data_IF_381662119944
#
_entry.id   IF_381662119944
#
_cell.length_a   1.000
_cell.length_b   1.000
_cell.length_c   1.000
_cell.angle_alpha   90.00
_cell.angle_beta   90.00
_cell.angle_gamma   90.00
#
_symmetry.space_group_name_H-M   'P 1'
#
loop_
_entity.id
_entity.type
_entity.pdbx_description
1 polymer ?
#
# COMPACT_ATOMS: atom_id res chain seq x y z
N UNK A 1 -63.78 -11.74 -14.44
CA UNK A 1 -63.30 -10.75 -14.66
C UNK A 1 -62.65 -10.83 -13.22
N UNK A 2 -61.69 -11.95 -13.03
CA UNK A 2 -60.77 -11.62 -11.42
C UNK A 2 -59.23 -12.58 -11.82
N UNK A 3 -58.70 -12.76 -12.69
CA UNK A 3 -57.47 -13.38 -12.24
C UNK A 3 -56.15 -12.72 -12.70
N UNK A 4 -56.61 -11.00 -12.37
CA UNK A 4 -55.32 -10.71 -13.54
C UNK A 4 -54.75 -9.63 -12.17
N UNK A 5 -55.02 -9.77 -11.52
CA UNK A 5 -54.38 -8.70 -9.80
C UNK A 5 -53.40 -9.43 -9.21
N UNK A 6 -53.35 -10.82 -9.15
CA UNK A 6 -52.41 -11.53 -8.29
C UNK A 6 -50.69 -11.71 -9.12
N UNK A 7 -50.54 -11.51 -10.46
CA UNK A 7 -49.16 -11.63 -10.91
C UNK A 7 -48.34 -10.84 -10.47
N UNK A 8 -48.70 -9.20 -10.42
CA UNK A 8 -47.98 -8.18 -9.96
C UNK A 8 -47.60 -8.10 -8.70
N UNK A 9 -47.34 -8.49 -7.44
CA UNK A 9 -47.26 -8.47 -6.29
C UNK A 9 -46.17 -9.76 -6.09
N UNK A 10 -45.70 -10.22 -6.90
CA UNK A 10 -44.85 -11.36 -6.81
C UNK A 10 -43.32 -10.88 -7.18
N UNK A 11 -44.10 -10.28 -8.33
CA UNK A 11 -42.45 -9.36 -9.02
C UNK A 11 -41.56 -8.45 -8.48
N UNK A 12 -42.48 -8.04 -7.28
CA UNK A 12 -41.86 -6.74 -6.74
C UNK A 12 -41.15 -6.93 -5.36
N UNK A 13 -41.19 -8.64 -4.88
CA UNK A 13 -40.71 -9.37 -3.67
C UNK A 13 -39.06 -9.87 -3.78
N UNK A 14 -38.88 -9.96 -5.19
CA UNK A 14 -37.63 -10.37 -5.74
C UNK A 14 -36.48 -9.65 -5.85
N UNK A 15 -36.45 -8.10 -5.84
CA UNK A 15 -35.68 -7.31 -5.88
C UNK A 15 -35.04 -6.37 -4.41
N UNK A 16 -35.29 -7.20 -3.05
CA UNK A 16 -34.94 -7.01 -1.68
C UNK A 16 -33.69 -8.03 -1.62
N UNK A 17 -33.18 -8.16 -2.70
CA UNK A 17 -32.13 -9.13 -2.16
C UNK A 17 -30.75 -8.41 -1.60
N UNK A 18 -30.92 -7.66 -0.58
CA UNK A 18 -29.08 -7.75 -0.14
C UNK A 18 -27.84 -8.23 -0.08
N UNK A 19 -27.28 -7.76 -0.88
CA UNK A 19 -26.10 -8.78 -0.47
C UNK A 19 -25.46 -8.62 0.98
N UNK A 20 -25.95 -9.82 1.52
CA UNK A 20 -25.70 -10.15 2.69
C UNK A 20 -24.08 -11.29 2.22
N UNK A 21 -22.97 -10.32 2.60
CA UNK A 21 -21.73 -10.60 2.35
C UNK A 21 -21.90 -11.91 3.26
N UNK A 22 -21.83 -13.12 2.31
CA UNK A 22 -21.87 -14.43 3.82
C UNK A 22 -20.50 -14.43 4.44
N UNK A 23 -20.71 -14.69 5.70
CA UNK A 23 -19.55 -15.14 6.78
C UNK A 23 -19.57 -16.79 6.47
N UNK A 24 -18.70 -16.62 5.27
CA UNK A 24 -18.17 -18.07 5.78
C UNK A 24 -17.10 -17.96 6.16
N UNK A 25 -17.17 -19.67 7.35
CA UNK A 25 -15.51 -19.17 8.16
C UNK A 25 -14.63 -19.78 7.33
N UNK A 26 -13.70 -19.26 6.73
CA UNK A 26 -12.12 -19.34 6.29
C UNK A 26 -11.98 -20.62 6.74
N UNK A 27 -10.99 -20.77 5.82
CA UNK A 27 -10.16 -21.78 6.50
C UNK A 27 -9.04 -21.10 7.13
N UNK A 28 -8.75 -21.68 8.90
CA UNK A 28 -7.93 -20.84 9.57
C UNK A 28 -6.56 -20.65 9.11
N UNK A 29 -6.13 -21.94 7.61
CA UNK A 29 -4.98 -21.53 7.55
C UNK A 29 -4.93 -21.56 5.74
N UNK A 30 -5.65 -20.04 4.89
CA UNK A 30 -5.93 -19.70 3.62
C UNK A 30 -4.33 -20.65 2.63
N UNK A 31 -4.96 -20.75 1.63
CA UNK A 31 -3.79 -21.11 0.82
C UNK A 31 -2.89 -20.00 -0.08
N UNK A 32 -4.12 -19.38 0.15
CA UNK A 32 -3.58 -17.74 -0.51
C UNK A 32 -3.44 -16.49 0.40
N UNK A 33 -3.24 -15.66 0.94
CA UNK A 33 -2.92 -14.78 1.82
C UNK A 33 -2.10 -14.14 1.46
N UNK A 34 -2.33 -12.58 1.12
CA UNK A 34 -1.12 -11.50 1.45
C UNK A 34 -1.32 -11.15 2.95
N UNK A 35 0.70 -11.68 3.05
CA UNK A 35 1.05 -11.49 4.01
C UNK A 35 1.88 -10.83 3.96
N UNK A 36 2.03 -8.89 4.03
CA UNK A 36 3.09 -7.96 3.78
C UNK A 36 3.64 -7.07 5.18
N UNK A 37 4.80 -6.49 5.03
CA UNK A 37 4.94 -5.57 6.11
C UNK A 37 5.84 -4.25 5.13
N UNK A 38 5.57 -2.79 5.94
CA UNK A 38 5.81 -1.96 5.31
C UNK A 38 7.42 -1.80 5.83
N UNK A 39 8.44 -1.13 5.53
CA UNK A 39 9.44 -0.99 5.91
C UNK A 39 10.04 0.50 5.53
N UNK A 40 9.73 1.33 6.61
CA UNK A 40 9.78 2.80 5.77
C UNK A 40 11.50 3.59 5.90
N UNK A 41 11.84 4.64 5.14
CA UNK A 41 12.91 5.15 5.07
C UNK A 41 12.98 6.22 5.83
N UNK A 42 11.73 7.03 6.09
CA UNK A 42 11.75 8.33 6.34
C UNK A 42 12.16 8.89 7.72
N UNK A 43 11.49 7.74 8.34
CA UNK A 43 12.12 7.62 9.99
C UNK A 43 13.71 7.62 10.55
N UNK A 44 14.18 7.60 9.46
CA UNK A 44 15.75 7.98 9.64
C UNK A 44 16.34 6.94 10.17
N UNK A 45 15.89 5.53 10.05
CA UNK A 45 16.45 4.42 10.96
C UNK A 45 18.18 3.77 9.78
N UNK A 46 17.74 4.08 8.94
CA UNK A 46 18.88 3.64 7.92
C UNK A 46 19.94 4.87 8.16
N UNK A 47 19.73 6.04 8.27
CA UNK A 47 20.37 7.29 8.21
C UNK A 47 22.26 7.25 8.63
N UNK A 48 22.79 7.21 7.61
CA UNK A 48 24.28 7.37 7.87
C UNK A 48 24.74 5.14 8.59
N UNK A 49 24.37 4.82 8.49
CA UNK A 49 24.32 3.99 8.16
C UNK A 49 25.83 3.16 7.28
N UNK A 50 26.89 2.37 7.90
CA UNK A 50 27.93 1.91 7.04
C UNK A 50 26.96 1.10 6.08
N UNK A 51 27.19 0.69 5.19
CA UNK A 51 27.10 0.25 3.97
C UNK A 51 26.99 -1.58 4.23
N UNK A 52 27.77 -1.69 4.54
CA UNK A 52 28.08 -3.30 4.81
C UNK A 52 26.90 -3.98 6.38
N UNK A 53 26.75 -2.72 7.44
CA UNK A 53 26.14 -3.12 8.35
C UNK A 53 24.58 -2.63 8.26
N UNK A 54 24.30 -1.65 6.96
CA UNK A 54 23.07 -1.58 6.57
C UNK A 54 22.34 -2.84 5.57
N UNK A 55 23.18 -3.59 4.96
CA UNK A 55 23.07 -5.03 4.82
C UNK A 55 22.51 -5.91 5.24
N UNK A 56 23.68 -5.92 6.62
CA UNK A 56 23.37 -6.95 7.56
C UNK A 56 21.86 -6.75 8.35
N UNK A 57 21.87 -5.44 8.45
CA UNK A 57 20.23 -5.11 9.23
C UNK A 57 19.08 -5.63 8.06
N UNK A 58 18.97 -5.05 7.39
CA UNK A 58 18.01 -5.73 5.81
C UNK A 58 18.06 -7.06 5.60
N UNK A 59 19.11 -7.76 6.07
CA UNK A 59 19.31 -9.17 5.64
C UNK A 59 18.70 -9.74 7.06
N UNK A 60 18.94 -9.60 8.14
CA UNK A 60 18.15 -9.98 9.28
C UNK A 60 16.66 -9.57 9.62
N UNK A 61 16.52 -8.61 8.89
CA UNK A 61 14.54 -8.18 8.93
C UNK A 61 13.97 -9.41 7.91
N UNK A 62 14.67 -9.37 7.07
CA UNK A 62 13.99 -10.40 5.69
C UNK A 62 14.25 -11.40 6.64
N UNK A 63 14.94 -12.20 7.26
CA UNK A 63 15.13 -13.47 7.80
C UNK A 63 14.15 -13.29 8.90
N UNK A 64 14.09 -12.47 9.33
CA UNK A 64 12.79 -12.72 10.45
C UNK A 64 11.23 -12.52 10.42
N UNK A 65 11.25 -11.95 9.02
CA UNK A 65 9.99 -11.15 8.57
C UNK A 65 9.58 -12.90 8.06
N UNK A 66 10.60 -13.60 6.85
CA UNK A 66 10.38 -14.76 6.12
C UNK A 66 9.35 -15.68 7.16
N UNK A 67 10.24 -15.85 8.45
CA UNK A 67 10.35 -16.97 9.57
C UNK A 67 8.79 -16.65 9.82
N UNK A 68 8.15 -15.25 9.97
CA UNK A 68 6.76 -14.60 10.30
C UNK A 68 5.90 -15.19 9.14
N UNK A 69 6.02 -15.81 8.33
CA UNK A 69 5.62 -16.65 7.16
C UNK A 69 5.01 -15.24 6.60
N UNK A 70 6.05 -14.31 6.36
CA UNK A 70 5.37 -12.23 5.39
C UNK A 70 6.14 -13.31 4.13
N UNK A 71 5.20 -12.19 3.10
CA UNK A 71 5.28 -13.17 1.60
C UNK A 71 5.24 -12.07 0.67
N UNK A 72 5.09 -10.88 1.43
CA UNK A 72 5.60 -9.01 0.44
C UNK A 72 6.26 -8.12 1.34
N UNK A 73 7.07 -7.33 0.81
CA UNK A 73 7.80 -6.32 1.31
C UNK A 73 7.13 -5.39 0.89
N UNK A 74 6.58 -3.76 1.37
CA UNK A 74 6.63 -2.41 0.66
C UNK A 74 7.94 -1.65 1.21
N UNK A 75 8.35 -1.64 0.44
CA UNK A 75 9.97 -0.85 1.11
C UNK A 75 9.97 0.24 0.62
N UNK A 76 10.15 1.58 1.17
CA UNK A 76 9.99 2.96 0.77
C UNK A 76 11.13 3.72 0.08
N UNK A 77 11.10 3.75 -0.97
CA UNK A 77 12.38 3.96 -2.29
C UNK A 77 12.38 5.42 -2.45
N UNK A 78 11.10 6.27 -2.11
CA UNK A 78 11.04 7.66 -2.37
C UNK A 78 10.61 8.41 -1.76
N UNK A 79 11.13 8.75 -0.45
CA UNK A 79 10.78 9.48 0.56
C UNK A 79 10.22 11.37 0.30
N UNK A 80 10.76 11.77 -0.50
CA UNK A 80 11.25 13.28 -0.50
C UNK A 80 11.87 13.59 -1.46
N UNK A 81 10.83 13.11 -2.59
CA UNK A 81 11.40 13.62 -4.40
C UNK A 81 12.77 13.19 -4.40
N UNK A 82 13.15 12.46 -3.85
CA UNK A 82 14.66 11.66 -3.98
C UNK A 82 14.71 10.01 -3.50
N UNK A 83 16.04 9.48 -3.47
CA UNK A 83 15.95 7.86 -4.10
C UNK A 83 17.00 6.86 -3.45
N UNK A 84 16.14 6.21 -2.91
CA UNK A 84 16.94 4.72 -2.04
C UNK A 84 17.89 3.98 -2.93
N UNK A 85 18.15 4.10 -4.37
CA UNK A 85 18.13 3.94 -5.69
C UNK A 85 19.03 4.42 -6.23
N UNK A 86 19.56 3.92 -7.86
CA UNK A 86 20.17 4.70 -8.20
C UNK A 86 19.47 5.60 -9.63
N UNK A 87 18.97 6.61 -8.62
CA UNK A 87 18.37 7.47 -10.08
C UNK A 87 18.71 8.08 -10.58
N UNK A 88 18.07 8.18 -12.16
CA UNK A 88 18.91 9.21 -12.99
C UNK A 88 18.19 10.34 -13.18
N UNK A 89 16.87 11.08 -12.48
CA UNK A 89 15.78 11.98 -11.84
C UNK A 89 16.44 12.59 -11.13
N UNK A 90 16.41 11.89 -10.10
CA UNK A 90 16.22 12.63 -8.63
C UNK A 90 17.60 12.26 -7.73
N UNK A 91 17.72 12.75 -6.87
CA UNK A 91 19.03 13.30 -6.06
C UNK A 91 18.94 11.74 -4.94
N UNK A 92 20.08 11.08 -4.74
CA UNK A 92 20.09 10.39 -3.46
C UNK A 92 19.62 10.67 -2.29
N UNK A 93 18.94 9.68 -1.51
CA UNK A 93 18.18 10.75 -0.32
C UNK A 93 19.45 10.05 0.96
N UNK A 94 18.79 11.49 1.81
CA UNK A 94 19.16 11.93 3.21
C UNK A 94 19.05 10.86 3.99
N UNK A 95 17.91 9.97 3.94
CA UNK A 95 17.84 8.94 4.78
C UNK A 95 18.19 7.52 4.35
N UNK A 96 19.47 7.62 3.54
CA UNK A 96 20.15 6.44 3.46
C UNK A 96 21.61 7.22 3.98
N UNK A 97 22.51 7.84 3.29
CA UNK A 97 23.71 8.53 3.77
C UNK A 97 23.71 9.57 4.67
N UNK A 98 22.44 10.28 5.22
CA UNK A 98 22.16 11.55 6.11
C UNK A 98 22.15 12.76 5.60
N UNK A 99 22.96 12.78 4.10
CA UNK A 99 23.12 14.17 3.48
C UNK A 99 22.51 13.65 1.71
N UNK A 100 21.78 14.50 1.46
CA UNK A 100 20.88 14.30 -0.31
C UNK A 100 21.90 15.06 -0.80
N UNK A 101 21.45 13.61 -2.00
CA UNK A 101 22.85 13.92 -3.16
C UNK A 101 24.15 13.01 -3.10
N UNK A 102 24.37 12.60 -1.66
CA UNK A 102 25.62 11.61 -1.82
C UNK A 102 25.41 10.15 -1.95
N UNK A 103 25.73 9.97 -2.88
CA UNK A 103 26.18 8.52 -3.19
C UNK A 103 26.14 6.89 -1.99
N UNK A 104 25.71 6.27 -1.71
CA UNK A 104 26.24 5.03 -0.49
C UNK A 104 27.89 5.40 -1.10
N UNK A 105 28.79 4.74 -0.07
CA UNK A 105 30.45 4.47 -0.06
C UNK A 105 30.40 3.39 1.07
N UNK A 106 30.98 2.22 0.57
CA UNK A 106 31.26 1.37 -0.75
C UNK A 106 29.87 1.90 -1.67
N UNK A 107 29.88 2.52 -3.45
CA UNK A 107 28.59 1.94 -4.02
C UNK A 107 28.25 0.69 -4.27
N UNK A 108 26.33 1.11 -3.70
CA UNK A 108 25.52 -0.27 -3.99
C UNK A 108 24.16 0.28 -4.36
N UNK A 109 23.50 0.09 -4.83
CA UNK A 109 22.17 -0.11 -4.79
C UNK A 109 20.97 -0.75 -4.21
N UNK A 110 20.42 0.28 -2.85
CA UNK A 110 19.41 -0.48 -1.97
C UNK A 110 18.53 -1.37 -2.34
N UNK A 111 17.46 -0.48 -3.32
CA UNK A 111 16.62 -0.63 -3.90
C UNK A 111 16.59 -2.52 -4.87
N UNK A 112 17.73 -2.25 -5.95
CA UNK A 112 18.58 -3.47 -6.44
C UNK A 112 18.41 -4.69 -5.40
N UNK A 113 19.39 -4.54 -4.47
CA UNK A 113 19.96 -5.23 -3.51
C UNK A 113 18.56 -5.82 -2.87
N UNK A 114 17.57 -5.08 -2.32
CA UNK A 114 16.11 -5.50 -1.53
C UNK A 114 15.42 -6.63 -2.80
N UNK A 115 15.37 -6.17 -3.65
CA UNK A 115 14.68 -6.71 -4.91
C UNK A 115 15.39 -8.31 -4.77
N UNK A 116 16.47 -8.40 -4.94
CA UNK A 116 17.15 -9.76 -5.25
C UNK A 116 16.76 -10.50 -3.67
N UNK A 117 17.19 -10.01 -2.58
CA UNK A 117 17.01 -10.55 -1.29
C UNK A 117 15.37 -10.90 -0.66
N UNK A 118 14.75 -9.82 -1.28
CA UNK A 118 13.25 -10.73 -1.33
C UNK A 118 12.88 -11.62 -2.49
N UNK A 119 13.21 -11.59 -3.83
CA UNK A 119 12.79 -12.99 -4.53
C UNK A 119 13.57 -14.12 -3.79
N UNK A 120 14.87 -13.89 -3.53
CA UNK A 120 15.63 -15.06 -2.69
C UNK A 120 15.04 -16.12 -1.61
N UNK A 121 13.54 -15.31 -1.36
CA UNK A 121 13.22 -15.76 -0.03
C UNK A 121 12.03 -16.10 -0.35
N UNK A 122 11.74 -15.86 -1.59
CA UNK A 122 9.85 -15.93 -2.28
C UNK A 122 9.17 -15.05 -1.83
N UNK A 123 9.75 -13.72 -1.38
CA UNK A 123 8.27 -12.09 -1.21
C UNK A 123 9.07 -11.82 -2.71
N UNK A 124 7.19 -11.32 -2.74
CA UNK A 124 7.26 -10.09 -3.65
C UNK A 124 8.13 -8.73 -3.05
N UNK A 125 8.23 -7.49 -3.68
CA UNK A 125 8.52 -6.36 -3.72
C UNK A 125 8.09 -5.41 -4.25
N UNK A 126 7.42 -4.50 -3.05
CA UNK A 126 6.67 -3.14 -3.58
C UNK A 126 7.53 -2.25 -3.68
N UNK A 127 8.16 -1.30 -4.74
CA UNK A 127 8.31 0.18 -4.07
C UNK A 127 7.57 1.27 -3.95
N UNK A 128 7.64 1.47 -3.03
CA UNK A 128 6.77 2.51 -2.01
C UNK A 128 7.19 3.97 -2.34
N UNK A 129 6.58 4.30 -2.75
CA UNK A 129 7.17 6.20 -3.42
C UNK A 129 6.11 6.78 -2.75
N UNK A 130 6.32 8.09 -2.04
CA UNK A 130 5.93 9.47 -1.99
C UNK A 130 5.81 10.10 -2.96
N UNK A 131 4.27 9.77 -3.64
CA UNK A 131 4.22 10.88 -4.76
C UNK A 131 4.64 12.70 -4.64
N UNK A 132 4.00 13.36 -3.96
CA UNK A 132 4.06 14.61 -3.71
C UNK A 132 5.03 15.48 -2.65
N UNK A 133 5.39 14.71 -1.32
CA UNK A 133 5.82 15.36 -0.42
C UNK A 133 7.62 15.31 -1.14
N UNK A 134 7.98 16.91 -0.55
CA UNK A 134 9.50 17.07 -1.20
C UNK A 134 10.38 16.92 0.27
N UNK A 135 9.79 17.64 0.93
CA UNK A 135 10.27 17.68 2.53
C UNK A 135 9.72 17.58 3.55
N UNK A 136 10.16 17.03 4.33
CA UNK A 136 9.27 16.70 5.58
C UNK A 136 9.48 17.70 6.60
N UNK A 137 10.62 18.76 6.50
CA UNK A 137 10.82 20.29 7.31
C UNK A 137 11.53 20.90 6.22
N UNK A 138 11.11 21.84 6.46
CA UNK A 138 11.82 23.19 5.69
C UNK A 138 12.82 23.33 5.87
N UNK A 139 13.78 23.14 6.84
CA UNK A 139 15.10 23.14 7.48
C UNK A 139 15.77 22.11 6.67
N UNK A 140 15.47 21.14 5.98
CA UNK A 140 16.22 20.21 5.71
C UNK A 140 16.73 20.88 4.01
N UNK A 141 18.03 20.75 4.04
CA UNK A 141 19.37 20.96 2.63
C UNK A 141 18.85 20.30 1.51
N UNK A 142 18.33 20.57 0.66
CA UNK A 142 18.16 19.71 -0.83
C UNK A 142 19.79 19.62 -1.91
N UNK A 143 19.33 19.04 -2.33
CA UNK A 143 20.77 19.17 -3.18
C UNK A 143 20.60 19.45 -4.29
N UNK A 144 21.80 20.00 -4.81
CA UNK A 144 21.81 21.23 -5.72
C UNK A 144 21.05 20.52 -6.94
N UNK A 145 21.04 19.35 -7.52
CA UNK A 145 20.41 18.97 -8.35
C UNK A 145 18.71 18.40 -8.27
N UNK A 146 18.70 18.55 -7.40
CA UNK A 146 17.18 18.39 -6.61
C UNK A 146 15.63 18.75 -7.75
N UNK A 147 14.71 18.55 -7.67
CA UNK A 147 14.02 18.85 -8.92
C UNK A 147 13.46 20.79 -8.19
N UNK A 148 13.34 20.73 -6.87
CA UNK A 148 12.87 21.90 -6.71
C UNK A 148 13.79 23.08 -6.71
N UNK A 149 15.19 22.81 -7.17
CA UNK A 149 15.95 23.69 -7.25
C UNK A 149 15.96 24.24 -8.71
N UNK A 150 15.57 23.53 -9.42
CA UNK A 150 15.45 23.71 -10.86
C UNK A 150 14.03 24.13 -11.66
N UNK A 151 12.92 24.07 -10.88
CA UNK A 151 11.91 23.81 -11.07
C UNK A 151 10.94 24.36 -9.71
N UNK A 152 11.17 25.40 -9.04
CA UNK A 152 10.41 25.80 -7.73
C UNK A 152 9.04 26.07 -7.93
N UNK A 153 8.62 26.63 -9.20
CA UNK A 153 7.52 26.65 -9.73
C UNK A 153 6.92 25.95 -9.50
N UNK A 154 7.19 24.79 -9.51
CA UNK A 154 6.07 23.32 -9.65
C UNK A 154 5.70 22.58 -7.93
N UNK A 155 5.97 23.65 -7.01
CA UNK A 155 6.01 23.61 -5.52
C UNK A 155 5.13 24.48 -4.54
N UNK A 156 4.45 24.03 -3.44
CA UNK A 156 3.83 24.69 -2.99
C UNK A 156 4.32 24.52 -1.58
N UNK A 157 4.21 25.76 -0.48
CA UNK A 157 4.85 25.10 1.06
C UNK A 157 3.57 25.40 1.58
N UNK A 158 3.44 24.26 2.55
CA UNK A 158 2.47 23.96 3.35
C UNK A 158 2.70 23.80 5.12
N UNK A 159 2.41 24.57 5.90
CA UNK A 159 3.16 24.60 7.60
C UNK A 159 4.61 24.74 6.99
N UNK A 160 5.40 23.57 7.94
CA UNK A 160 6.88 23.63 7.39
C UNK A 160 7.25 22.59 6.83
N UNK A 161 6.12 22.20 5.81
CA UNK A 161 6.58 21.18 4.23
C UNK A 161 6.55 21.86 3.53
N UNK A 162 7.25 21.06 2.03
CA UNK A 162 7.42 21.33 0.79
C UNK A 162 6.64 19.83 0.01
N UNK A 163 5.78 20.27 -1.15
CA UNK A 163 5.10 19.83 -1.75
C UNK A 163 5.14 20.17 -2.84
N UNK A 164 5.02 18.82 -4.17
CA UNK A 164 4.71 19.61 -5.47
C UNK A 164 3.19 19.61 -5.47
N UNK A 165 2.74 20.30 -6.63
CA UNK A 165 1.39 21.12 -6.39
C UNK A 165 0.80 20.30 -7.40
N UNK A 166 -0.40 19.44 -6.74
CA UNK A 166 -1.03 18.02 -7.79
C UNK A 166 -1.51 18.53 -8.68
N UNK A 167 -2.31 20.37 -8.87
CA UNK A 167 -2.71 20.43 -10.13
C UNK A 167 -2.10 20.58 -10.93
N UNK A 168 -0.64 20.81 -11.28
CA UNK A 168 0.34 21.13 -12.25
C UNK A 168 0.60 19.86 -13.14
N UNK A 169 0.28 19.70 -14.48
CA UNK A 169 0.63 18.72 -15.09
C UNK A 169 2.00 18.08 -15.30
N UNK A 170 3.52 19.16 -14.95
CA UNK A 170 4.42 19.27 -14.94
C UNK A 170 4.88 18.25 -13.94
N UNK A 171 4.06 18.59 -13.17
CA UNK A 171 4.48 17.64 -11.68
C UNK A 171 4.05 16.25 -11.43
N UNK A 172 2.63 15.97 -12.48
CA UNK A 172 2.31 14.43 -12.84
C UNK A 172 3.03 14.48 -13.55
N UNK A 173 3.23 14.58 -14.33
CA UNK A 173 4.64 14.04 -15.36
C UNK A 173 5.76 13.83 -15.24
N UNK A 174 6.43 14.58 -14.13
CA UNK A 174 7.57 14.06 -13.44
C UNK A 174 7.39 12.97 -12.73
N UNK A 175 6.59 13.02 -11.62
CA UNK A 175 6.53 11.59 -11.30
C UNK A 175 6.05 10.31 -11.96
N UNK A 176 5.02 10.77 -12.61
CA UNK A 176 5.18 9.16 -13.76
C UNK A 176 6.74 9.30 -14.30
N UNK A 177 7.09 9.80 -15.24
CA UNK A 177 8.65 9.46 -15.14
C UNK A 177 9.01 8.68 -14.70
N UNK A 178 9.67 8.88 -13.18
CA UNK A 178 10.86 8.29 -12.23
C UNK A 178 9.79 7.01 -11.97
N UNK A 179 8.86 7.25 -11.77
CA UNK A 179 7.95 5.61 -11.81
C UNK A 179 8.36 4.93 -13.02
N UNK A 180 7.97 5.05 -14.23
CA UNK A 180 8.67 4.29 -15.25
C UNK A 180 9.99 4.23 -15.39
N UNK A 181 10.80 5.14 -14.75
CA UNK A 181 12.12 4.87 -15.09
C UNK A 181 12.24 3.31 -14.00
N UNK A 182 11.40 3.29 -12.82
CA UNK A 182 12.13 2.36 -11.97
C UNK A 182 11.65 1.11 -12.43
N UNK A 183 9.81 1.14 -12.99
CA UNK A 183 9.13 -0.16 -13.49
C UNK A 183 10.49 -0.52 -14.79
N UNK A 184 10.88 0.13 -16.12
CA UNK A 184 12.10 -0.14 -16.56
C UNK A 184 12.99 -1.03 -16.08
N UNK A 185 13.80 0.02 -15.02
CA UNK A 185 15.18 -1.10 -14.38
C UNK A 185 15.11 -1.93 -13.89
N UNK A 186 13.65 -1.88 -12.60
CA UNK A 186 13.84 -2.65 -11.67
C UNK A 186 13.42 -4.11 -11.99
N UNK A 187 13.19 -5.00 -11.60
CA UNK A 187 12.43 -6.49 -11.00
C UNK A 187 11.37 -6.48 -10.54
N UNK A 188 10.51 -5.05 -9.99
CA UNK A 188 9.61 -4.64 -8.87
C UNK A 188 7.97 -5.32 -9.60
N UNK A 189 7.43 -5.98 -8.58
CA UNK A 189 6.12 -6.92 -8.35
C UNK A 189 5.34 -5.73 -8.18
N UNK A 190 5.18 -4.67 -7.85
CA UNK A 190 4.46 -3.57 -7.38
C UNK A 190 5.19 -2.05 -7.55
N UNK A 191 4.61 -0.86 -7.77
CA UNK A 191 4.27 0.17 -7.29
C UNK A 191 3.64 0.63 -6.06
N UNK A 192 3.92 0.98 -4.93
CA UNK A 192 2.92 1.49 -3.85
C UNK A 192 2.91 2.86 -3.71
N UNK A 193 1.54 3.53 -3.16
CA UNK A 193 2.07 4.76 -2.41
C UNK A 193 1.35 4.63 -1.47
N UNK A 194 1.19 5.69 -0.44
CA UNK A 194 0.86 5.98 0.87
C UNK A 194 -0.75 6.90 0.57
N UNK A 195 -1.02 7.58 1.56
CA UNK A 195 -2.18 8.17 1.88
C UNK A 195 -2.07 9.84 1.62
N UNK A 196 -0.68 10.55 1.48
CA UNK A 196 -0.33 11.84 1.16
C UNK A 196 0.00 12.72 0.15
N UNK A 197 -1.62 12.18 -0.50
CA UNK A 197 -2.02 13.08 -1.62
C UNK A 197 -2.11 14.69 -1.59
N UNK A 198 -3.23 15.37 -1.16
CA UNK A 198 -2.88 16.47 -0.21
C UNK A 198 -2.43 16.56 1.22
N UNK A 199 -2.09 17.27 1.89
CA UNK A 199 -1.70 17.29 2.78
C UNK A 199 -2.09 17.35 3.94
N UNK A 200 -2.09 16.83 5.15
CA UNK A 200 -2.85 16.40 5.90
C UNK A 200 -3.17 17.94 6.75
N UNK A 201 -4.95 17.88 6.84
CA UNK A 201 -5.36 19.59 7.45
C UNK A 201 -4.70 19.87 8.47
N UNK A 202 -3.50 20.89 8.69
CA UNK A 202 -3.65 21.83 10.20
C UNK A 202 -4.03 23.00 9.99
N UNK A 203 -4.33 22.96 11.59
CA UNK A 203 -5.39 24.10 11.94
C UNK A 203 -4.55 25.78 11.48
N UNK A 204 -5.34 26.60 11.23
CA UNK A 204 -5.25 27.57 10.05
C UNK A 204 -4.32 28.09 9.34
N UNK A 205 -4.26 26.28 8.66
CA UNK A 205 -3.40 26.94 7.30
C UNK A 205 -4.78 26.15 6.29
N UNK A 206 -4.45 27.04 5.19
CA UNK A 206 -5.18 26.49 3.93
C UNK A 206 -4.01 26.20 2.72
N UNK A 207 -4.49 24.85 2.18
CA UNK A 207 -3.89 25.13 1.13
C UNK A 207 -3.34 26.08 0.26
N UNK A 208 -1.96 26.39 -0.49
CA UNK A 208 -1.96 27.59 -1.28
C UNK A 208 -1.59 27.40 -2.58
N UNK A 209 -3.01 26.89 -3.09
CA UNK A 209 -3.79 26.98 -4.33
C UNK A 209 -4.50 27.41 -5.24
N UNK A 210 -4.43 28.97 -4.80
CA UNK A 210 -5.00 29.85 -5.64
C UNK A 210 -4.74 29.96 -6.78
N UNK A 211 -3.47 29.91 -7.40
CA UNK A 211 -3.09 30.95 -8.67
C UNK A 211 -3.15 29.48 -9.60
N UNK A 212 -3.29 27.93 -9.16
CA UNK A 212 -3.01 27.10 -10.00
C UNK A 212 -4.88 26.74 -10.37
N UNK A 213 -5.60 26.96 -9.46
CA UNK A 213 -7.09 27.26 -9.30
C UNK A 213 -7.71 28.09 -10.23
N UNK A 214 -6.84 29.30 -10.17
CA UNK A 214 -7.70 30.00 -11.06
C UNK A 214 -7.24 30.08 -12.75
N UNK A 215 -6.25 29.13 -12.50
CA UNK A 215 -5.47 28.25 -14.33
C UNK A 215 -6.23 27.68 -14.40
N UNK A 216 -6.48 26.66 -13.99
CA UNK A 216 -7.09 25.27 -14.32
C UNK A 216 -8.48 24.81 -13.76
N UNK A 217 -9.11 25.42 -12.88
CA UNK A 217 -10.32 25.31 -11.82
C UNK A 217 -11.55 25.27 -13.02
N UNK A 218 -11.39 25.86 -13.89
CA UNK A 218 -12.48 25.47 -15.43
C UNK A 218 -13.74 25.43 -14.93
N UNK A 219 -14.36 26.61 -13.56
CA UNK A 219 -15.39 26.34 -13.17
C UNK A 219 -16.19 25.66 -11.97
N UNK A 220 -15.02 24.45 -12.05
CA UNK A 220 -15.41 23.17 -10.60
C UNK A 220 -14.96 24.18 -9.16
N UNK A 221 -16.38 23.29 -8.57
CA UNK A 221 -15.93 23.59 -7.15
C UNK A 221 -14.91 22.74 -6.93
N UNK A 222 -13.96 23.74 -5.86
CA UNK A 222 -12.28 23.61 -5.39
C UNK A 222 -12.04 22.23 -4.94
N UNK A 223 -12.91 21.75 -4.42
CA UNK A 223 -12.44 20.43 -3.37
C UNK A 223 -13.24 19.30 -4.48
N UNK A 224 -14.08 19.03 -5.78
CA UNK A 224 -13.92 18.80 -6.84
C UNK A 224 -12.98 18.94 -7.54
N UNK A 225 -12.31 19.99 -7.88
CA UNK A 225 -11.32 20.13 -8.82
C UNK A 225 -10.33 19.72 -7.86
N UNK A 226 -9.31 19.37 -6.69
CA UNK A 226 -8.61 19.08 -5.92
C UNK A 226 -8.66 17.44 -5.78
N UNK A 227 -9.75 17.14 -6.05
CA UNK A 227 -10.22 15.60 -6.01
C UNK A 227 -10.06 14.86 -8.05
N UNK A 228 -10.10 15.84 -8.84
CA UNK A 228 -9.73 15.37 -9.70
C UNK A 228 -8.43 15.70 -10.33
N UNK A 229 -7.99 16.69 -10.01
CA UNK A 229 -6.60 16.41 -9.84
C UNK A 229 -6.05 15.42 -9.30
N UNK A 230 -5.82 14.81 -8.95
CA UNK A 230 -5.66 13.33 -7.98
C UNK A 230 -5.84 12.04 -8.43
N UNK A 231 -7.40 12.21 -9.24
CA UNK A 231 -7.99 11.28 -10.11
C UNK A 231 -6.98 11.25 -11.55
N UNK A 232 -6.96 12.46 -11.71
CA UNK A 232 -5.96 12.22 -12.93
C UNK A 232 -4.46 11.92 -12.70
N UNK A 233 -4.04 12.11 -11.96
CA UNK A 233 -2.94 11.68 -11.75
C UNK A 233 -2.79 9.85 -11.67
N UNK A 234 -3.52 9.55 -10.64
CA UNK A 234 -3.51 7.70 -10.63
C UNK A 234 -3.75 7.19 -11.82
N UNK A 235 -4.99 7.80 -12.62
CA UNK A 235 -5.16 7.04 -13.98
C UNK A 235 -3.47 7.17 -14.69
N UNK A 236 -3.08 8.45 -14.91
CA UNK A 236 -2.28 8.30 -15.48
C UNK A 236 -0.62 7.56 -15.18
N UNK A 237 -0.88 7.58 -13.54
CA UNK A 237 0.61 6.55 -13.14
C UNK A 237 0.40 5.23 -13.79
N UNK A 238 -1.15 4.86 -13.09
CA UNK A 238 -1.72 3.22 -13.56
C UNK A 238 -1.26 3.01 -15.13
N UNK A 239 -1.10 4.14 -16.13
CA UNK A 239 -1.47 3.81 -17.57
C UNK A 239 0.44 3.73 -17.70
N UNK A 240 1.26 4.43 -17.39
CA UNK A 240 2.39 4.84 -16.63
C UNK A 240 3.28 3.09 -16.68
N UNK A 241 2.61 2.64 -15.61
CA UNK A 241 2.95 1.43 -15.11
C UNK A 241 2.82 0.57 -16.06
N UNK A 242 1.19 -0.05 -16.21
CA UNK A 242 1.42 -0.91 -17.40
C UNK A 242 1.76 -0.51 -18.69
N UNK A 243 1.55 0.38 -18.93
CA UNK A 243 2.48 0.55 -20.58
C UNK A 243 3.89 0.00 -20.78
N UNK A 244 4.45 0.08 -19.39
CA UNK A 244 5.93 -0.13 -19.63
C UNK A 244 6.09 -1.60 -18.70
N UNK A 245 5.35 -2.54 -18.06
CA UNK A 245 5.16 -3.69 -17.85
C UNK A 245 3.66 -4.11 -16.88
N UNK A 246 3.25 -4.50 -17.69
CA UNK A 246 1.62 -4.81 -17.86
C UNK A 246 1.23 -5.57 -16.37
N UNK A 247 2.29 -6.36 -15.92
CA UNK A 247 2.25 -7.51 -14.87
C UNK A 247 3.14 -6.74 -13.70
N UNK A 248 3.05 -5.40 -13.13
CA UNK A 248 3.63 -5.02 -12.39
C UNK A 248 2.35 -4.09 -11.47
N UNK A 249 2.09 -4.73 -10.37
CA UNK A 249 0.92 -4.10 -10.01
C UNK A 249 1.01 -3.02 -8.88
N UNK A 250 -0.35 -1.61 -9.08
CA UNK A 250 -0.12 -0.34 -8.75
C UNK A 250 -1.10 -0.46 -7.41
N UNK A 251 -0.69 -0.16 -5.88
CA UNK A 251 -1.20 -0.16 -4.99
C UNK A 251 -1.06 1.25 -4.49
N UNK A 252 -2.44 1.32 -3.60
CA UNK A 252 -3.07 2.32 -2.79
C UNK A 252 -2.99 2.04 -1.54
N UNK A 253 -2.09 2.21 -0.18
CA UNK A 253 -2.32 2.29 1.14
C UNK A 253 -3.20 4.17 1.87
N UNK A 254 -4.12 4.07 1.85
CA UNK A 254 -5.19 4.99 2.16
C UNK A 254 -5.47 5.50 3.27
N UNK A 255 -5.71 6.03 3.45
CA UNK A 255 -5.95 6.41 5.25
C UNK A 255 -7.56 5.39 5.46
N UNK A 256 -7.74 5.20 6.99
CA UNK A 256 -8.28 4.12 7.41
C UNK A 256 -10.10 4.45 6.79
N UNK A 257 -10.28 5.80 6.79
CA UNK A 257 -11.44 6.74 7.08
C UNK A 257 -11.89 7.10 5.44
N UNK A 258 -12.84 6.46 4.62
CA UNK A 258 -13.08 6.97 3.36
C UNK A 258 -14.03 8.03 3.24
N UNK A 259 -15.04 7.93 4.08
CA UNK A 259 -15.69 9.22 4.48
C UNK A 259 -16.97 9.03 5.90
N UNK A 260 -16.52 9.65 6.35
CA UNK A 260 -17.78 9.13 7.79
C UNK A 260 -18.84 9.55 7.72
N UNK A 261 -20.04 8.71 8.14
CA UNK A 261 -21.26 8.68 8.08
C UNK A 261 -22.10 10.08 7.87
N UNK A 262 -21.45 10.85 8.80
CA UNK A 262 -21.84 12.34 8.89
C UNK A 262 -22.14 12.94 7.58
N UNK A 263 -20.60 13.08 7.08
CA UNK A 263 -20.43 13.42 5.27
C UNK A 263 -21.34 13.05 4.71
N UNK A 264 -21.17 11.41 4.67
CA UNK A 264 -21.97 10.75 3.44
C UNK A 264 -22.96 9.70 3.77
N UNK A 265 -24.18 9.69 4.09
CA UNK A 265 -25.05 8.16 4.37
C UNK A 265 -24.30 6.44 3.73
N UNK A 266 -23.27 6.71 3.31
CA UNK A 266 -22.62 5.92 2.56
C UNK A 266 -21.57 5.31 3.53
N UNK A 267 -20.91 6.65 4.52
CA UNK A 267 -19.56 6.98 4.87
C UNK A 267 -19.71 5.22 6.37
N UNK A 268 -18.53 5.41 6.70
CA UNK A 268 -18.69 4.59 7.66
C UNK A 268 -18.98 5.51 9.05
N UNK A 269 -19.48 4.47 10.06
CA UNK A 269 -19.85 5.30 11.42
C UNK A 269 -18.49 5.63 12.47
N UNK A 270 -18.03 6.52 12.07
CA UNK A 270 -16.65 6.99 12.37
C UNK A 270 -16.53 8.51 12.33
N UNK A 271 -15.59 9.23 13.03
CA UNK A 271 -15.51 10.56 13.12
C UNK A 271 -14.26 11.18 13.26
N UNK A 272 -13.80 11.39 12.27
CA UNK A 272 -11.98 11.27 12.04
C UNK A 272 -12.11 11.99 10.82
N UNK A 273 -10.32 12.42 10.16
CA UNK A 273 -9.79 12.70 8.62
C UNK A 273 -11.03 11.65 7.77
N UNK A 274 -10.97 12.14 6.55
CA UNK A 274 -11.23 11.49 5.69
C UNK A 274 -10.83 11.45 4.31
N UNK A 275 -10.31 10.45 3.54
CA UNK A 275 -9.79 10.43 2.21
C UNK A 275 -10.80 11.55 1.45
N UNK A 276 -11.63 11.11 1.06
CA UNK A 276 -12.49 11.94 0.14
C UNK A 276 -12.73 13.34 0.22
N UNK A 277 -13.24 14.09 1.99
CA UNK A 277 -13.25 14.88 2.00
C UNK A 277 -12.18 16.44 2.67
N UNK A 278 -11.21 15.71 3.38
CA UNK A 278 -9.87 16.30 3.67
C UNK A 278 -8.56 15.93 2.85
N UNK A 279 -8.32 14.76 2.18
CA UNK A 279 -6.96 14.15 1.47
C UNK A 279 -7.35 14.17 0.08
N UNK A 280 -8.76 14.35 -0.55
CA UNK A 280 -8.97 14.41 -1.77
C UNK A 280 -8.80 13.40 -2.56
N UNK A 281 -8.91 11.97 -1.84
CA UNK A 281 -8.53 10.56 -2.41
C UNK A 281 -10.12 9.96 -2.60
N UNK A 282 -10.71 10.28 -4.09
CA UNK A 282 -11.61 9.25 -3.80
C UNK A 282 -10.98 7.71 -4.47
N UNK A 283 -10.26 6.97 -3.46
CA UNK A 283 -10.12 5.60 -3.30
C UNK A 283 -11.37 4.48 -4.09
N UNK A 284 -12.32 4.61 -3.85
CA UNK A 284 -13.48 4.01 -4.59
C UNK A 284 -13.78 3.90 -5.85
N UNK A 285 -13.23 5.68 -6.49
CA UNK A 285 -13.56 5.71 -7.94
C UNK A 285 -12.19 4.60 -8.55
N UNK A 286 -11.04 5.37 -8.11
CA UNK A 286 -9.67 4.65 -8.67
C UNK A 286 -10.04 2.99 -8.92
N UNK A 287 -10.81 2.35 -7.59
CA UNK A 287 -10.86 1.12 -7.60
C UNK A 287 -11.89 0.47 -8.80
N UNK A 288 -13.05 1.16 -8.51
CA UNK A 288 -14.43 0.97 -9.57
C UNK A 288 -13.77 0.78 -10.99
N UNK A 289 -12.73 2.03 -11.02
CA UNK A 289 -12.72 1.90 -12.54
C UNK A 289 -10.97 1.44 -13.13
N UNK A 290 -11.00 0.84 -12.17
CA UNK A 290 -9.39 -0.03 -12.09
C UNK A 290 -8.43 0.81 -12.23
N UNK A 291 -8.27 1.88 -11.89
CA UNK A 291 -6.90 2.54 -11.90
C UNK A 291 -5.90 2.25 -10.63
N UNK A 292 -6.32 1.02 -9.55
CA UNK A 292 -5.53 0.69 -8.76
C UNK A 292 -5.73 -0.68 -8.97
N UNK A 293 -4.97 -1.42 -8.32
CA UNK A 293 -4.71 -2.78 -8.89
C UNK A 293 -4.92 -3.55 -7.24
N UNK A 294 -4.58 -3.21 -6.36
CA UNK A 294 -5.02 -3.32 -4.86
C UNK A 294 -5.25 -2.28 -3.89
N UNK A 295 -5.94 -2.28 -2.69
CA UNK A 295 -6.13 -1.41 -1.48
C UNK A 295 -5.58 -1.81 -0.35
N UNK A 296 -5.03 -1.06 0.51
CA UNK A 296 -4.46 -1.45 1.93
C UNK A 296 -4.79 -0.12 2.22
N UNK A 297 -6.28 0.02 3.18
CA UNK A 297 -6.50 1.28 3.81
C UNK A 297 -6.00 0.58 5.70
N UNK A 298 -5.37 1.84 5.60
CA UNK A 298 -4.44 1.93 6.81
C UNK A 298 -5.86 2.20 8.47
N UNK A 299 -5.55 0.96 8.68
CA UNK A 299 -6.78 0.74 9.89
C UNK A 299 -5.95 0.65 11.09
N UNK A 300 -5.61 1.70 11.71
CA UNK A 300 -4.32 1.76 12.78
C UNK A 300 -4.79 1.66 14.37
N UNK A 301 -6.68 1.71 14.54
CA UNK A 301 -6.80 1.93 15.95
C UNK A 301 -7.60 0.67 16.36
N UNK A 302 -7.48 0.79 17.32
CA UNK A 302 -8.00 -0.24 18.29
C UNK A 302 -9.33 -1.16 17.88
N UNK A 303 -9.75 -2.40 18.51
CA UNK A 303 -11.07 -2.44 18.70
C UNK A 303 -11.55 -1.92 19.95
N UNK A 304 -13.01 -0.99 19.82
CA UNK A 304 -13.26 -0.30 20.56
C UNK A 304 -13.08 1.14 20.64
N UNK A 305 -12.06 1.35 19.36
CA UNK A 305 -11.89 3.07 19.52
C UNK A 305 -13.08 3.91 19.44
N UNK A 306 -13.09 5.03 19.83
CA UNK A 306 -14.82 6.04 19.90
C UNK A 306 -14.56 6.49 18.46
N UNK A 307 -13.84 6.93 18.14
CA UNK A 307 -13.58 7.76 16.69
C UNK A 307 -13.75 6.89 15.35
N UNK A 308 -12.70 5.87 15.72
CA UNK A 308 -12.71 4.82 14.44
C UNK A 308 -12.13 3.36 14.57
N UNK A 309 -13.61 3.16 15.15
CA UNK A 309 -13.26 1.55 15.50
C UNK A 309 -12.95 0.63 14.65
N UNK A 310 -12.07 -0.08 14.79
CA UNK A 310 -11.34 -0.98 14.14
C UNK A 310 -12.09 -2.05 13.29
N UNK A 311 -13.53 -2.87 13.84
CA UNK A 311 -14.29 -3.59 13.69
C UNK A 311 -14.68 -3.15 12.27
N UNK A 312 -15.84 -1.92 13.33
CA UNK A 312 -16.41 -1.01 12.15
C UNK A 312 -15.72 -0.81 10.66
N UNK A 313 -14.68 -0.05 10.88
CA UNK A 313 -14.05 -0.02 9.68
C UNK A 313 -13.44 -1.09 8.61
N UNK A 314 -13.18 -2.31 9.37
CA UNK A 314 -12.79 -4.03 8.63
C UNK A 314 -14.09 -3.81 7.85
N UNK A 315 -15.18 -3.98 8.75
CA UNK A 315 -16.76 -4.18 7.93
C UNK A 315 -16.79 -3.51 6.68
N UNK A 316 -16.86 -2.22 7.23
CA UNK A 316 -17.03 -1.11 6.25
C UNK A 316 -16.27 -1.14 4.54
N UNK A 317 -14.89 -1.49 4.53
CA UNK A 317 -14.11 -1.69 3.11
C UNK A 317 -14.61 -3.13 3.07
N UNK A 318 -14.71 -4.09 3.61
CA UNK A 318 -14.55 -5.70 3.19
C UNK A 318 -16.38 -5.42 2.65
N UNK A 319 -17.32 -4.52 2.39
CA UNK A 319 -18.39 -4.25 1.12
C UNK A 319 -18.25 -3.62 0.66
N UNK A 320 -16.99 -2.32 0.53
CA UNK A 320 -16.57 -1.59 -0.34
C UNK A 320 -15.23 -1.62 -0.78
N UNK A 321 -14.73 -2.83 -1.41
CA UNK A 321 -13.84 -3.01 -1.84
C UNK A 321 -13.86 -2.71 -3.39
N UNK A 322 -14.85 -2.83 -4.20
CA UNK A 322 -15.44 -2.25 -5.43
C UNK A 322 -14.75 -3.10 -6.64
N UNK A 323 -14.87 -4.50 -6.40
CA UNK A 323 -13.79 -5.45 -6.87
C UNK A 323 -12.29 -5.66 -7.26
N UNK A 324 -11.88 -4.64 -6.47
CA UNK A 324 -9.88 -5.14 -6.29
C UNK A 324 -9.62 -5.53 -5.08
N UNK A 325 -8.87 -6.39 -5.17
CA UNK A 325 -7.96 -6.85 -3.82
C UNK A 325 -7.89 -6.25 -2.74
N UNK A 326 -8.24 -6.27 -1.72
CA UNK A 326 -8.60 -5.51 -0.39
C UNK A 326 -7.58 -6.28 0.49
N UNK A 327 -6.72 -5.61 1.30
CA UNK A 327 -5.96 -5.82 2.32
C UNK A 327 -5.92 -4.83 3.54
N UNK A 328 -5.66 -6.05 4.69
CA UNK A 328 -6.08 -4.72 5.72
C UNK A 328 -4.53 -4.23 6.30
N UNK A 329 -4.49 -2.86 6.25
CA UNK A 329 -3.03 -2.10 6.95
C UNK A 329 -3.72 -2.32 8.55
N UNK A 330 -2.25 -2.52 9.18
CA UNK A 330 -2.37 -2.65 10.32
C UNK A 330 -1.73 -2.83 11.15
N UNK A 331 -1.68 -1.82 12.35
CA UNK A 331 -0.64 -1.34 13.20
C UNK A 331 -0.24 -2.25 14.11
N UNK A 332 0.95 -2.67 14.47
CA UNK A 332 1.25 -3.90 14.86
C UNK A 332 1.71 -3.42 16.89
N UNK A 333 2.04 -1.96 16.80
CA UNK A 333 1.75 -1.45 18.32
C UNK A 333 0.80 -1.27 18.96
N UNK A 334 -0.19 -1.33 18.15
CA UNK A 334 -1.79 -0.69 18.65
C UNK A 334 -2.32 -1.69 18.75
N UNK A 335 -2.16 -2.99 18.25
CA UNK A 335 -2.26 -4.28 18.07
C UNK A 335 -2.40 -4.93 19.55
N UNK A 336 -1.13 -4.87 19.96
CA UNK A 336 -0.40 -5.63 21.24
C UNK A 336 -0.26 -4.55 22.23
N UNK A 337 -0.69 -3.13 22.09
CA UNK A 337 -0.72 -2.38 23.25
C UNK A 337 -2.37 -2.16 23.88
N UNK A 338 -3.17 -2.64 23.23
CA UNK A 338 -4.62 -2.43 23.64
C UNK A 338 -5.13 -4.09 23.76
N UNK A 339 -5.84 -4.47 25.25
CA UNK A 339 -6.52 -5.55 25.17
C UNK A 339 -7.82 -6.36 24.37
N UNK A 340 -7.92 -6.97 24.30
CA UNK A 340 -9.02 -7.49 23.63
C UNK A 340 -10.48 -6.96 24.75
N UNK A 341 -11.48 -6.35 23.68
CA UNK A 341 -12.40 -5.87 24.95
C UNK A 341 -13.65 -7.26 25.42
N UNK A 342 -13.13 -8.51 24.53
CA UNK A 342 -14.07 -9.69 25.07
C UNK A 342 -13.32 -10.03 26.09
N UNK A 343 -11.75 -10.10 25.99
CA UNK A 343 -10.76 -11.20 26.43
C UNK A 343 -9.78 -10.46 27.31
N UNK A 344 -9.97 -9.51 28.18
CA UNK A 344 -8.94 -8.61 28.61
C UNK A 344 -7.25 -9.16 28.93
N UNK A 345 -7.85 -10.44 29.22
CA UNK A 345 -6.29 -11.32 29.38
C UNK A 345 -5.66 -11.47 28.12
N UNK A 346 -5.53 -10.95 27.03
CA UNK A 346 -4.82 -11.16 25.82
C UNK A 346 -5.08 -9.92 25.00
N UNK A 347 -4.05 -9.10 24.08
CA UNK A 347 -3.71 -8.46 23.22
C UNK A 347 -4.87 -8.54 22.01
N UNK A 348 -5.20 -7.87 21.07
CA UNK A 348 -6.15 -7.40 19.99
C UNK A 348 -5.91 -8.42 18.72
N UNK A 349 -4.86 -9.06 18.93
CA UNK A 349 -4.69 -9.89 17.35
C UNK A 349 -5.18 -11.08 17.11
N UNK A 350 -5.85 -11.96 18.02
CA UNK A 350 -6.70 -13.03 17.99
C UNK A 350 -8.08 -12.48 17.43
N UNK A 351 -8.46 -11.49 17.61
CA UNK A 351 -9.91 -11.12 17.19
C UNK A 351 -9.55 -10.54 16.24
N UNK A 352 -8.30 -8.99 15.70
CA UNK A 352 -8.56 -9.03 14.47
C UNK A 352 -8.00 -9.91 13.33
N UNK A 353 -7.05 -10.91 13.33
CA UNK A 353 -6.79 -12.08 12.57
C UNK A 353 -8.83 -12.85 12.30
N UNK A 354 -9.06 -13.08 13.04
CA UNK A 354 -10.52 -13.55 13.02
C UNK A 354 -11.68 -12.72 12.05
N UNK A 355 -11.54 -11.06 12.63
CA UNK A 355 -12.12 -10.45 11.76
C UNK A 355 -11.59 -10.34 10.54
N UNK A 356 -10.47 -10.08 9.77
CA UNK A 356 -9.65 -9.89 8.46
C UNK A 356 -10.36 -11.28 7.75
N UNK A 357 -10.49 -12.65 8.31
CA UNK A 357 -10.50 -13.92 7.52
C UNK A 357 -11.95 -14.31 7.66
N UNK A 358 -12.76 -13.47 8.38
CA UNK A 358 -14.43 -13.40 8.07
C UNK A 358 -14.80 -13.43 6.85
N UNK A 359 -14.16 -12.11 6.50
CA UNK A 359 -14.59 -11.26 4.99
C UNK A 359 -13.72 -11.91 3.33
N UNK A 360 -14.60 -12.81 2.69
CA UNK A 360 -13.86 -13.58 1.27
C UNK A 360 -13.16 -12.09 0.65
N UNK A 361 -13.47 -11.06 0.77
CA UNK A 361 -13.41 -9.53 0.15
C UNK A 361 -11.72 -9.13 0.52
N UNK A 362 -11.26 -9.65 1.69
CA UNK A 362 -10.05 -9.33 2.41
C UNK A 362 -9.36 -10.24 2.20
N UNK A 363 -8.22 -10.33 1.22
CA UNK A 363 -7.17 -11.15 0.85
C UNK A 363 -6.05 -11.23 1.98
N UNK A 364 -5.98 -10.84 2.63
CA UNK A 364 -4.84 -10.66 4.18
C UNK A 364 -4.59 -9.39 4.18
N UNK A 365 -3.66 -9.22 4.48
CA UNK A 365 -2.88 -7.67 5.70
C UNK A 365 -1.82 -7.47 5.42
N UNK A 366 -1.52 -5.52 5.57
CA UNK A 366 0.19 -5.79 5.48
C UNK A 366 0.34 -5.05 7.02
N UNK A 367 1.67 -5.24 7.70
CA UNK A 367 1.76 -5.00 9.07
C UNK A 367 2.66 -3.20 8.87
N UNK A 368 2.12 -2.58 9.67
CA UNK A 368 2.77 -1.40 10.09
C UNK A 368 3.32 -1.80 11.68
N UNK A 369 4.59 -2.08 11.43
CA UNK A 369 5.49 -1.73 10.74
C UNK A 369 6.47 -2.70 10.99
N UNK A 370 7.63 -3.17 9.92
CA UNK A 370 8.31 -4.25 10.22
C UNK A 370 9.00 -4.23 11.30
N UNK A 371 9.47 -3.27 11.77
CA UNK A 371 10.82 -3.31 12.93
C UNK A 371 9.79 -4.09 14.45
N UNK A 372 8.54 -3.62 14.22
CA UNK A 372 7.66 -3.85 15.51
C UNK A 372 7.13 -5.60 15.13
N UNK A 373 7.44 -5.96 14.17
CA UNK A 373 7.46 -7.43 14.17
C UNK A 373 8.63 -8.38 14.30
N UNK A 374 9.73 -7.46 13.25
CA UNK A 374 11.26 -8.24 14.25
C UNK A 374 11.30 -8.03 15.32
N UNK A 375 11.07 -7.29 16.29
CA UNK A 375 11.66 -7.02 17.47
C UNK A 375 10.28 -8.02 18.48
N UNK A 376 9.78 -8.34 17.65
CA UNK A 376 8.88 -9.57 18.30
C UNK A 376 7.73 -8.94 19.71
N UNK A 377 7.28 -7.63 19.32
CA UNK A 377 6.60 -6.42 20.48
C UNK A 377 5.55 -6.95 20.87
N UNK A 378 4.76 -7.64 22.33
CA UNK A 378 3.73 -8.23 22.66
C UNK A 378 4.10 -9.46 22.17
N UNK A 379 4.75 -10.01 21.82
CA UNK A 379 4.74 -11.62 21.22
C UNK A 379 4.34 -11.54 19.85
N UNK A 380 3.87 -10.96 19.02
CA UNK A 380 3.43 -10.48 18.04
C UNK A 380 3.74 -11.47 16.45
N UNK A 381 5.14 -11.60 16.69
CA UNK A 381 5.63 -12.24 15.40
C UNK A 381 6.15 -14.12 16.15
N UNK A 382 5.96 -14.19 17.29
CA UNK A 382 5.83 -15.12 17.75
C UNK A 382 4.14 -16.30 17.64
N UNK A 383 3.50 -15.35 17.50
CA UNK A 383 1.86 -15.54 17.53
C UNK A 383 1.60 -15.89 15.94
N UNK A 384 2.51 -14.93 14.84
CA UNK A 384 1.84 -15.60 13.45
C UNK A 384 2.86 -16.59 13.63
N UNK A 385 3.97 -16.96 13.73
CA UNK A 385 4.31 -18.39 13.42
C UNK A 385 3.60 -19.41 13.77
N UNK A 386 3.39 -19.52 15.39
CA UNK A 386 2.91 -20.92 16.18
C UNK A 386 1.32 -20.33 15.17
N UNK A 387 0.33 -19.86 15.28
CA UNK A 387 -0.74 -19.75 15.09
C UNK A 387 -2.01 -19.32 13.77
N UNK A 388 -1.28 -18.24 13.21
CA UNK A 388 -2.07 -17.22 12.08
C UNK A 388 -1.07 -17.91 10.75
N UNK A 389 0.59 -17.67 10.28
CA UNK A 389 1.22 -18.08 9.41
C UNK A 389 1.75 -19.69 9.70
N UNK A 390 1.40 -20.39 10.12
CA UNK A 390 1.98 -21.67 10.48
C UNK A 390 2.08 -22.71 9.46
N UNK A 391 1.45 -21.85 8.24
CA UNK A 391 1.74 -22.84 7.17
C UNK A 391 1.62 -21.43 5.91
N UNK A 392 2.84 -21.92 5.22
CA UNK A 392 3.37 -20.59 3.75
C UNK A 392 2.21 -20.50 3.08
N UNK A 393 1.92 -19.27 2.76
CA UNK A 393 0.59 -18.87 1.78
C UNK A 393 1.38 -18.19 0.52
N UNK A 394 0.48 -18.12 -0.75
CA UNK A 394 1.14 -17.97 -1.83
C UNK A 394 0.20 -16.61 -2.10
N UNK A 395 0.87 -15.35 -2.71
CA UNK A 395 0.13 -14.41 -2.83
C UNK A 395 -1.14 -14.64 -3.73
N UNK A 396 -2.21 -13.60 -3.30
CA UNK A 396 -3.59 -13.74 -3.90
C UNK A 396 -3.69 -13.64 -5.20
N UNK A 397 -4.60 -14.36 -6.10
CA UNK A 397 -4.20 -14.44 -8.11
C UNK A 397 -5.22 -12.80 -7.80
N UNK A 398 -4.46 -12.08 -9.14
CA UNK A 398 -5.17 -10.78 -9.66
C UNK A 398 -5.66 -11.19 -10.81
N UNK A 399 -6.61 -11.73 -11.04
CA UNK A 399 -7.55 -12.66 -12.22
C UNK A 399 -7.58 -11.37 -13.36
N UNK A 400 -7.56 -10.22 -13.49
CA UNK A 400 -8.10 -9.20 -14.15
C UNK A 400 -6.92 -8.89 -14.89
N UNK A 401 -5.10 -9.08 -14.33
CA UNK A 401 -4.13 -9.05 -14.84
C UNK A 401 -3.53 -10.03 -16.11
N UNK A 402 -3.87 -11.33 -14.97
CA UNK A 402 -3.45 -12.67 -15.45
C UNK A 402 -4.55 -13.25 -15.15
N UNK A 403 -5.19 -14.01 -16.57
CA UNK A 403 -5.76 -15.43 -16.04
C UNK A 403 -5.73 -16.57 -16.37
N UNK A 404 -4.52 -16.99 -17.15
CA UNK A 404 -3.59 -17.73 -17.68
C UNK A 404 -3.04 -18.86 -16.29
N UNK A 405 -3.45 -19.68 -16.14
CA UNK A 405 -2.97 -20.52 -15.42
C UNK A 405 -1.30 -20.89 -15.84
N UNK A 406 -0.59 -21.04 -15.24
CA UNK A 406 1.03 -21.84 -15.64
C UNK A 406 0.95 -23.07 -16.55
N UNK A 407 1.32 -23.44 -17.67
CA UNK A 407 1.41 -25.05 -18.13
C UNK A 407 1.62 -25.86 -17.23
N UNK A 408 0.89 -27.25 -17.28
CA UNK A 408 1.75 -28.28 -16.49
C UNK A 408 2.89 -28.45 -17.12
N UNK A 409 3.72 -28.79 -15.52
CA UNK A 409 5.15 -29.40 -15.59
C UNK A 409 4.97 -30.20 -16.40
N UNK A 410 6.07 -30.32 -17.13
CA UNK A 410 5.94 -31.94 -18.57
C UNK A 410 7.06 -32.76 -18.41
N UNK A 411 8.06 -32.22 -17.52
CA UNK A 411 9.07 -33.22 -17.65
C UNK A 411 9.54 -33.11 -16.08
N UNK A 412 9.82 -33.84 -15.18
CA UNK A 412 10.17 -33.93 -14.18
C UNK A 412 11.65 -34.73 -13.83
N UNK A 413 12.40 -34.30 -13.18
CA UNK A 413 13.28 -35.19 -13.17
C UNK A 413 13.87 -35.48 -11.50
N UNK A 414 14.28 -36.54 -11.08
CA UNK A 414 14.88 -36.55 -9.83
C UNK A 414 16.34 -36.58 -9.62
N UNK A 415 17.01 -35.89 -9.23
CA UNK A 415 18.68 -35.55 -9.53
C UNK A 415 18.95 -36.12 -7.56
N UNK A 416 20.02 -36.52 -7.20
CA UNK A 416 21.17 -36.25 -6.15
C UNK A 416 22.09 -35.49 -6.26
N UNK A 417 21.93 -34.16 -5.23
CA UNK A 417 23.13 -33.62 -5.50
C UNK A 417 23.82 -33.48 -3.57
N UNK A 418 24.95 -32.61 -3.65
CA UNK A 418 25.78 -33.01 -2.42
C UNK A 418 24.84 -32.67 -0.96
N UNK A 419 23.73 -31.89 -1.70
CA UNK A 419 22.90 -30.77 -0.48
C UNK A 419 21.43 -32.04 -0.37
N UNK A 420 21.32 -33.28 -0.90
CA UNK A 420 20.17 -34.04 -0.99
C UNK A 420 19.65 -34.14 -2.10
N UNK A 421 18.10 -34.45 -1.99
CA UNK A 421 17.46 -34.72 -3.32
C UNK A 421 16.47 -33.44 -3.80
N UNK A 422 17.49 -33.35 -5.05
CA UNK A 422 16.58 -32.38 -6.04
C UNK A 422 15.30 -33.04 -6.92
N UNK A 423 14.30 -31.73 -7.23
CA UNK A 423 13.41 -31.87 -8.30
C UNK A 423 13.75 -31.07 -9.48
N UNK A 424 14.63 -31.31 -10.53
CA UNK A 424 14.29 -30.58 -11.80
C UNK A 424 13.01 -30.44 -12.33
N UNK A 425 12.77 -29.47 -12.71
CA UNK A 425 11.35 -29.38 -13.32
C UNK A 425 11.29 -28.54 -14.75
N UNK A 426 10.93 -28.52 -16.07
CA UNK A 426 10.65 -27.44 -17.08
C UNK A 426 9.03 -26.84 -16.77
N UNK A 427 9.26 -25.93 -16.44
CA UNK A 427 7.68 -24.99 -16.15
C UNK A 427 7.74 -23.73 -17.23
N UNK A 428 6.97 -23.49 -17.96
CA UNK A 428 7.28 -22.56 -18.79
C UNK A 428 6.86 -21.29 -17.59
N UNK A 429 7.19 -20.44 -17.52
CA UNK A 429 8.24 -19.09 -16.90
C UNK A 429 6.88 -18.08 -17.25
N UNK A 430 5.51 -17.71 -16.58
CA UNK A 430 4.78 -16.62 -17.15
C UNK A 430 5.67 -15.21 -17.78
N UNK A 431 6.99 -14.60 -17.26
CA UNK A 431 8.15 -14.09 -17.63
C UNK A 431 8.65 -14.21 -18.52
N UNK A 432 8.79 -15.25 -19.28
CA UNK A 432 9.38 -16.20 -20.29
C UNK A 432 8.94 -15.86 -21.93
#
# INVERSE_FOLDING_TARGET
MRVKSLLCVFFLLLMAGGVFAQVQTGSAYPKREFRAAWIQSVNGQFRGMPTEKLKQNLIGQLNSLQKAGINAIIFQVRPEADALYASRLEPWSRFLTGVQGKAPEPYWDPMQFMIDECHKRGMEFHAWINPYRTKTTLKSELAPNHVYNIHPEWFVTYGDQLYFDPALPESRRHICMVVSDIVSRYDVDAIHMDDYFYPYPESGLRIPDDQTYARYGNGMNRDDWRRENVNLFIRQLHDCIHAVKPWVKFGISPFGIYRNQKSDPLGSNTNGLQNYDDLYADVLLWAREGWIDYNIPQIYWEIGHKAADYETLVKWWATHSENRPLFIGQSVPKTVQFADPQNPSINQLPRKMALQRAYQTIGGSCQWYAAAVVENQGRYRDALISEYHKYPALIPVFDFMDDKAPGKVRKMKKVWTEDGYCLLYTSPSPRD
#
